data_IF_960056888168
#
_entry.id   IF_960056888168
#
_cell.length_a   1.000
_cell.length_b   1.000
_cell.length_c   1.000
_cell.angle_alpha   90.00
_cell.angle_beta   90.00
_cell.angle_gamma   90.00
#
_symmetry.space_group_name_H-M   'P 1'
#
loop_
_entity.id
_entity.type
_entity.pdbx_description
1 polymer ?
#
# COMPACT_ATOMS: atom_id res chain seq x y z
N UNK A 1 41.63 35.32 -31.21
CA UNK A 1 41.28 34.72 -30.19
C UNK A 1 39.45 33.62 -30.43
N UNK A 2 40.10 32.59 -30.94
CA UNK A 2 39.34 31.70 -30.46
C UNK A 2 39.35 30.23 -29.78
N UNK A 3 39.48 30.43 -28.66
CA UNK A 3 39.87 29.04 -27.94
C UNK A 3 38.67 28.68 -27.15
N UNK A 4 37.46 28.61 -27.61
CA UNK A 4 36.36 28.02 -27.42
C UNK A 4 35.79 26.69 -27.95
N UNK A 5 36.44 26.03 -29.01
CA UNK A 5 35.88 25.03 -29.56
C UNK A 5 36.47 23.56 -29.56
N UNK A 6 37.26 23.66 -28.81
CA UNK A 6 38.54 22.13 -29.08
C UNK A 6 38.41 20.97 -27.20
N UNK A 7 37.32 21.27 -26.55
CA UNK A 7 37.57 20.64 -25.26
C UNK A 7 36.26 19.57 -25.55
N UNK A 8 35.54 19.22 -26.70
CA UNK A 8 34.59 18.51 -26.26
C UNK A 8 34.42 17.21 -27.19
N UNK A 9 35.80 16.67 -26.97
CA UNK A 9 36.69 15.35 -27.78
C UNK A 9 37.04 14.37 -27.00
N UNK A 10 37.15 14.20 -25.99
CA UNK A 10 37.97 13.39 -24.75
C UNK A 10 37.57 12.26 -23.75
N UNK A 11 36.12 12.26 -24.03
CA UNK A 11 35.27 11.43 -22.90
C UNK A 11 34.16 10.43 -23.30
N UNK A 12 34.63 9.66 -24.62
CA UNK A 12 34.29 8.51 -25.12
C UNK A 12 35.06 7.69 -25.85
N UNK A 13 35.72 6.75 -24.82
CA UNK A 13 36.31 5.36 -24.45
C UNK A 13 37.09 5.21 -23.59
N UNK A 14 36.17 4.08 -22.27
CA UNK A 14 36.97 3.49 -21.54
C UNK A 14 35.70 3.09 -20.37
N UNK A 15 34.58 2.51 -20.63
CA UNK A 15 34.49 1.81 -19.40
C UNK A 15 33.42 0.90 -19.68
N UNK A 16 33.15 0.01 -20.69
CA UNK A 16 32.24 -1.28 -20.88
C UNK A 16 32.96 -2.20 -21.40
N UNK A 17 33.22 -2.99 -20.43
CA UNK A 17 33.63 -4.45 -20.12
C UNK A 17 33.66 -4.98 -18.81
N UNK A 18 33.25 -6.37 -18.74
CA UNK A 18 33.37 -6.70 -17.13
C UNK A 18 32.25 -6.79 -16.20
N UNK A 19 30.88 -7.58 -17.09
CA UNK A 19 29.96 -7.82 -15.97
C UNK A 19 28.95 -8.89 -16.47
N UNK A 20 30.01 -9.84 -17.16
CA UNK A 20 29.25 -10.96 -17.45
C UNK A 20 29.81 -12.33 -16.83
N UNK A 21 29.54 -13.28 -16.39
CA UNK A 21 29.39 -14.29 -16.00
C UNK A 21 29.92 -14.64 -14.73
N UNK A 22 29.03 -14.81 -14.08
CA UNK A 22 29.11 -15.12 -12.21
C UNK A 22 28.47 -16.62 -12.62
N UNK A 23 28.90 -17.70 -12.55
CA UNK A 23 28.51 -18.78 -12.15
C UNK A 23 27.53 -19.09 -11.08
N UNK A 24 27.47 -18.26 -9.66
CA UNK A 24 26.59 -18.77 -8.64
C UNK A 24 25.29 -18.36 -9.26
N UNK A 25 24.89 -17.86 -10.17
CA UNK A 25 23.66 -17.31 -10.80
C UNK A 25 22.93 -18.34 -11.71
N UNK A 26 23.36 -19.67 -11.54
CA UNK A 26 22.39 -20.54 -12.28
C UNK A 26 22.68 -21.86 -11.73
N UNK A 27 22.75 -21.71 -10.66
CA UNK A 27 22.44 -22.50 -9.77
C UNK A 27 20.63 -22.82 -9.73
N UNK A 28 20.35 -23.58 -10.83
CA UNK A 28 18.61 -24.18 -11.03
C UNK A 28 18.04 -24.39 -10.08
N UNK A 29 17.19 -23.88 -10.38
CA UNK A 29 15.70 -23.94 -9.28
C UNK A 29 15.59 -25.70 -9.28
N UNK A 30 15.98 -26.46 -8.35
CA UNK A 30 15.76 -28.24 -8.60
C UNK A 30 14.35 -28.34 -8.39
N UNK A 31 13.75 -28.65 -9.67
CA UNK A 31 11.77 -28.53 -9.45
C UNK A 31 11.48 -30.15 -9.00
N UNK A 32 12.69 -30.89 -7.97
CA UNK A 32 12.49 -32.21 -7.75
C UNK A 32 12.47 -32.52 -6.42
N UNK A 33 12.12 -32.13 -5.78
CA UNK A 33 11.10 -32.62 -4.60
C UNK A 33 10.41 -32.07 -3.56
N UNK A 34 8.69 -32.00 -4.28
CA UNK A 34 7.89 -31.57 -3.42
C UNK A 34 6.90 -32.54 -3.16
N UNK A 35 7.16 -33.29 -2.07
CA UNK A 35 6.53 -34.28 -1.53
C UNK A 35 5.32 -33.78 -1.22
N UNK A 36 4.01 -34.62 -1.30
CA UNK A 36 2.60 -34.41 -0.53
C UNK A 36 2.29 -34.16 0.20
N UNK A 37 3.74 -34.30 1.19
CA UNK A 37 3.34 -34.26 2.80
C UNK A 37 3.74 -32.54 2.99
N UNK A 38 4.03 -31.89 2.25
CA UNK A 38 5.13 -30.63 2.54
C UNK A 38 4.55 -29.05 2.21
N UNK A 39 2.87 -29.43 2.13
CA UNK A 39 1.53 -28.71 1.78
C UNK A 39 1.54 -28.07 3.29
N UNK A 40 1.41 -26.66 3.52
CA UNK A 40 0.88 -26.08 4.30
C UNK A 40 1.36 -26.03 5.79
N UNK A 41 2.10 -25.81 5.96
CA UNK A 41 2.86 -25.25 7.93
C UNK A 41 3.51 -23.95 7.72
N UNK A 42 3.29 -22.77 6.68
CA UNK A 42 3.88 -21.68 6.63
C UNK A 42 2.61 -20.43 6.91
N UNK A 43 2.01 -20.87 8.26
CA UNK A 43 1.24 -19.49 8.68
C UNK A 43 2.23 -18.27 8.69
N UNK A 44 2.79 -17.78 7.71
CA UNK A 44 3.58 -16.37 7.86
C UNK A 44 2.69 -15.58 7.08
N UNK A 45 2.44 -15.05 7.97
CA UNK A 45 1.71 -13.55 7.74
C UNK A 45 2.74 -12.61 6.73
N UNK A 46 2.47 -12.43 5.46
CA UNK A 46 3.01 -11.55 5.18
C UNK A 46 2.87 -10.16 5.41
N UNK A 47 3.63 -9.56 6.64
CA UNK A 47 3.43 -8.30 7.06
C UNK A 47 4.11 -7.11 6.37
N UNK A 48 3.21 -6.42 5.51
CA UNK A 48 3.39 -5.87 4.70
C UNK A 48 4.29 -4.59 5.63
N UNK A 49 5.31 -4.39 5.12
CA UNK A 49 6.13 -3.45 5.63
C UNK A 49 5.63 -1.84 6.20
N UNK A 50 5.60 -1.31 7.51
CA UNK A 50 4.95 -0.44 7.79
C UNK A 50 4.99 0.87 7.14
N UNK A 51 4.17 1.30 5.84
CA UNK A 51 4.71 2.42 4.96
C UNK A 51 4.82 3.52 5.91
N UNK A 52 6.05 4.35 5.67
CA UNK A 52 5.87 5.63 6.30
C UNK A 52 5.09 6.60 5.43
N UNK A 53 4.49 7.31 6.33
CA UNK A 53 3.67 8.33 5.74
C UNK A 53 2.30 8.40 4.78
N UNK A 54 2.39 7.51 6.10
CA UNK A 54 0.66 7.34 6.12
C UNK A 54 -0.69 8.68 6.61
N UNK A 55 -1.74 8.57 5.82
CA UNK A 55 -2.91 9.24 7.14
C UNK A 55 -3.32 9.12 8.54
N UNK A 56 -2.92 9.87 8.82
CA UNK A 56 -2.97 9.55 10.39
C UNK A 56 -4.82 10.21 10.95
N UNK A 57 -5.38 9.48 11.81
CA UNK A 57 -6.44 10.24 12.70
C UNK A 57 -6.20 10.72 13.86
N UNK A 58 -6.78 11.86 14.25
CA UNK A 58 -6.69 12.23 15.03
C UNK A 58 -8.07 11.96 15.90
N UNK A 59 -8.34 11.32 16.97
CA UNK A 59 -9.61 10.36 17.63
C UNK A 59 -10.12 11.80 18.12
N UNK A 60 -9.20 12.51 19.09
CA UNK A 60 -9.73 13.87 19.69
C UNK A 60 -10.67 14.95 19.08
N UNK A 61 -10.01 14.84 17.98
CA UNK A 61 -10.59 15.78 17.19
C UNK A 61 -11.66 15.64 16.03
N UNK A 62 -11.69 14.35 15.82
CA UNK A 62 -13.16 12.92 15.00
C UNK A 62 -14.83 13.34 16.00
N UNK A 63 -15.23 14.32 15.43
CA UNK A 63 -16.70 14.29 16.12
C UNK A 63 -17.63 12.68 15.51
N UNK A 64 -16.65 11.54 15.12
CA UNK A 64 -17.70 10.55 14.59
C UNK A 64 -19.02 11.10 13.51
N UNK A 65 -18.78 11.75 12.28
CA UNK A 65 -19.53 11.46 11.46
C UNK A 65 -19.00 10.40 10.23
N UNK A 66 -18.46 9.83 10.66
CA UNK A 66 -18.28 8.35 9.63
C UNK A 66 -18.54 8.28 7.97
N UNK A 67 -18.28 9.23 7.59
CA UNK A 67 -18.53 9.92 6.24
C UNK A 67 -16.84 8.85 5.67
N UNK A 68 -15.66 8.72 6.29
CA UNK A 68 -14.69 8.55 5.95
C UNK A 68 -14.54 6.79 5.82
N UNK A 69 -15.93 6.42 6.36
CA UNK A 69 -15.79 4.42 6.34
C UNK A 69 -16.59 4.64 4.57
N UNK A 70 -17.26 5.10 4.07
CA UNK A 70 -18.23 5.20 3.11
C UNK A 70 -17.16 5.50 2.03
N UNK A 71 -16.53 6.53 2.06
CA UNK A 71 -15.87 7.09 0.90
C UNK A 71 -14.41 6.00 0.57
N UNK A 72 -14.14 5.44 1.83
CA UNK A 72 -13.11 4.65 1.56
C UNK A 72 -12.89 3.85 0.72
N UNK A 73 -12.11 3.82 -0.44
CA UNK A 73 -12.01 2.52 -1.48
C UNK A 73 -11.41 1.78 -1.01
N UNK A 74 -11.04 1.59 0.37
CA UNK A 74 -10.40 0.25 0.58
C UNK A 74 -10.77 -0.11 2.28
N UNK A 75 -12.00 0.06 2.56
CA UNK A 75 -13.13 0.02 3.72
C UNK A 75 -11.99 -0.38 4.87
N UNK A 76 -11.19 0.60 5.29
CA UNK A 76 -9.94 0.26 5.87
C UNK A 76 -10.64 1.44 7.46
N UNK A 77 -11.52 1.78 7.55
CA UNK A 77 -12.60 2.61 8.92
C UNK A 77 -13.60 1.77 9.28
N UNK A 78 -13.47 1.38 10.43
CA UNK A 78 -14.88 1.01 11.16
C UNK A 78 -15.37 2.42 12.56
N UNK A 79 -16.24 2.40 13.10
CA UNK A 79 -17.16 3.04 14.13
C UNK A 79 -15.94 2.60 15.09
N UNK A 80 -15.44 3.57 15.61
CA UNK A 80 -14.65 3.26 17.48
C UNK A 80 -16.12 2.62 18.68
N UNK A 81 -15.42 1.57 18.59
CA UNK A 81 -16.56 1.66 20.42
C UNK A 81 -16.54 2.50 21.55
N UNK A 82 -15.27 2.55 21.86
CA UNK A 82 -14.91 3.46 22.94
C UNK A 82 -15.42 5.35 22.52
N UNK A 83 -16.15 5.52 23.52
CA UNK A 83 -15.78 7.31 23.06
C UNK A 83 -14.44 8.17 23.04
N UNK A 84 -13.85 9.35 22.84
CA UNK A 84 -13.13 10.08 22.99
C UNK A 84 -13.53 11.33 24.44
N UNK A 85 -12.77 12.09 24.59
CA UNK A 85 -12.94 13.32 25.85
C UNK A 85 -14.20 14.13 25.38
N UNK A 86 -14.70 14.48 24.41
CA UNK A 86 -15.74 14.52 24.09
C UNK A 86 -17.36 13.99 23.84
N UNK A 87 -17.04 12.58 24.21
CA UNK A 87 -18.19 11.62 24.10
C UNK A 87 -18.65 11.31 22.99
N UNK A 88 -17.71 11.69 21.89
CA UNK A 88 -18.32 10.94 20.16
C UNK A 88 -17.53 9.73 19.93
N UNK A 89 -18.23 8.81 19.14
CA UNK A 89 -17.65 7.70 19.24
C UNK A 89 -17.06 7.85 17.73
N UNK A 90 -15.26 7.79 17.82
CA UNK A 90 -14.66 8.25 16.42
C UNK A 90 -14.78 7.55 15.74
N UNK A 91 -14.44 7.81 14.33
CA UNK A 91 -13.58 6.54 13.42
C UNK A 91 -12.39 6.15 13.61
N UNK A 92 -11.73 4.52 13.31
CA UNK A 92 -10.99 3.75 13.59
C UNK A 92 -10.35 3.46 12.56
N UNK A 93 -9.33 3.51 11.92
CA UNK A 93 -9.18 2.75 10.67
C UNK A 93 -8.23 1.45 11.47
N UNK A 94 -8.60 0.59 10.78
CA UNK A 94 -8.02 -0.96 11.29
C UNK A 94 -7.22 -1.57 10.64
N UNK A 95 -7.06 -1.35 9.28
CA UNK A 95 -6.10 -2.02 8.72
C UNK A 95 -5.03 -0.69 7.65
N UNK A 96 -4.55 -0.24 8.32
CA UNK A 96 -4.00 1.17 7.99
C UNK A 96 -2.83 1.10 6.84
N UNK A 97 -1.91 -0.03 6.79
CA UNK A 97 -1.06 -0.97 5.76
C UNK A 97 -2.00 -0.85 4.26
N UNK A 98 -3.03 -1.39 4.53
CA UNK A 98 -4.03 -1.06 2.80
C UNK A 98 -4.61 -0.05 2.69
N UNK A 99 -3.71 1.45 3.60
CA UNK A 99 -4.43 2.99 2.43
C UNK A 99 -3.38 3.22 1.51
N UNK A 100 -4.41 3.94 0.82
CA UNK A 100 -3.89 4.30 -0.36
C UNK A 100 -3.09 5.32 -0.31
N UNK A 101 -3.34 6.59 0.24
CA UNK A 101 -3.23 7.83 0.39
C UNK A 101 -3.54 8.17 -0.36
N UNK A 102 -5.08 8.04 -0.76
CA UNK A 102 -5.69 8.89 -1.78
C UNK A 102 -6.51 10.64 -1.26
N UNK A 103 -6.53 10.33 -0.15
CA UNK A 103 -6.80 11.85 0.43
C UNK A 103 -8.17 11.71 0.80
N UNK A 104 -9.34 11.02 -0.05
CA UNK A 104 -10.86 11.26 -0.01
C UNK A 104 -11.31 11.20 1.57
N UNK A 105 -10.92 10.33 2.87
CA UNK A 105 -11.09 10.94 3.85
C UNK A 105 -10.78 12.52 4.47
N UNK A 106 -9.75 13.15 4.28
CA UNK A 106 -9.12 14.01 4.51
C UNK A 106 -9.69 15.03 3.98
N UNK A 107 -10.62 14.97 2.30
CA UNK A 107 -11.27 15.67 1.80
C UNK A 107 -12.49 15.84 2.42
N UNK A 108 -13.20 14.60 2.67
CA UNK A 108 -14.50 14.62 3.45
C UNK A 108 -14.85 14.80 4.73
N UNK A 109 -13.67 15.09 5.35
CA UNK A 109 -14.20 15.03 6.78
C UNK A 109 -14.17 16.43 7.15
N UNK A 110 -15.64 17.30 8.00
CA UNK A 110 -15.75 18.23 7.97
C UNK A 110 -15.30 19.05 9.52
N UNK A 111 -14.21 17.83 10.03
CA UNK A 111 -13.57 18.33 11.09
C UNK A 111 -12.71 18.49 11.13
N UNK A 112 -11.99 17.91 9.96
CA UNK A 112 -10.34 17.92 9.32
C UNK A 112 -9.36 17.45 10.23
N UNK A 113 -10.24 15.84 10.72
CA UNK A 113 -9.50 15.23 12.64
C UNK A 113 -8.20 14.32 11.45
N UNK A 114 -8.05 14.59 10.14
CA UNK A 114 -7.01 13.93 9.86
C UNK A 114 -5.46 14.39 9.76
N UNK A 115 -4.40 13.94 10.25
CA UNK A 115 -3.28 14.34 9.63
C UNK A 115 -2.77 14.02 8.17
N UNK A 116 -2.19 14.95 7.51
CA UNK A 116 -1.48 14.68 6.34
C UNK A 116 0.08 14.50 6.68
N UNK A 117 0.41 13.28 5.61
CA UNK A 117 2.33 12.80 6.07
C UNK A 117 2.44 14.17 4.55
N UNK A 118 4.07 14.48 4.83
CA UNK A 118 4.09 15.15 4.32
C UNK A 118 5.38 14.92 3.05
N UNK A 119 5.00 13.27 2.34
CA UNK A 119 4.93 12.63 1.07
C UNK A 119 3.88 11.57 1.32
N UNK A 120 2.88 11.91 0.40
CA UNK A 120 1.81 11.05 0.55
C UNK A 120 2.31 9.67 -0.77
N UNK A 121 3.17 9.28 -0.57
CA UNK A 121 4.04 8.06 -1.67
C UNK A 121 2.19 7.20 -1.61
N UNK A 122 1.96 7.09 -3.35
CA UNK A 122 0.60 6.08 -3.52
C UNK A 122 1.38 4.42 -3.30
N UNK A 123 0.50 3.66 -2.11
CA UNK A 123 0.53 2.10 -1.68
C UNK A 123 0.04 1.61 -2.84
N UNK A 124 0.80 1.31 -3.68
CA UNK A 124 0.95 -0.32 -4.66
C UNK A 124 0.13 -1.48 -4.50
N UNK A 125 0.37 -1.74 -3.27
CA UNK A 125 -0.14 -3.02 -2.56
C UNK A 125 -1.27 -2.87 -2.16
N UNK A 126 -1.65 -1.56 -1.73
CA UNK A 126 -2.81 -1.56 -1.29
C UNK A 126 -3.50 -0.65 -2.64
N UNK A 127 -3.26 -0.86 -3.61
CA UNK A 127 -4.22 -0.46 -4.91
C UNK A 127 -4.83 -1.90 -5.51
N UNK A 128 -3.69 -3.39 -5.47
CA UNK A 128 -4.15 -4.30 -5.80
C UNK A 128 -4.94 -4.90 -4.89
N UNK A 129 -5.08 -4.56 -3.78
CA UNK A 129 -5.79 -5.25 -2.44
C UNK A 129 -7.39 -4.01 -2.83
N UNK A 130 -7.29 -3.10 -2.73
CA UNK A 130 -8.44 -2.54 -3.62
C UNK A 130 -9.24 -3.04 -4.79
N UNK A 131 -8.57 -3.18 -5.21
CA UNK A 131 -9.17 -3.89 -6.70
C UNK A 131 -9.85 -5.08 -6.75
N UNK A 132 -8.97 -6.28 -5.65
CA UNK A 132 -9.56 -7.56 -5.16
C UNK A 132 -10.73 -7.44 -4.55
N UNK A 133 -10.56 -6.74 -3.96
CA UNK A 133 -12.58 -5.89 -3.21
C UNK A 133 -13.33 -5.81 -3.87
N UNK A 134 -13.04 -5.12 -4.95
CA UNK A 134 -14.09 -4.38 -5.85
C UNK A 134 -14.57 -5.64 -6.56
N UNK A 135 -13.27 -6.39 -6.86
CA UNK A 135 -13.82 -7.58 -8.13
C UNK A 135 -14.73 -8.34 -7.04
N UNK A 136 -14.39 -8.87 -6.08
CA UNK A 136 -15.80 -9.55 -5.23
C UNK A 136 -17.04 -9.02 -4.95
N UNK A 137 -16.77 -7.44 -5.04
CA UNK A 137 -18.27 -7.36 -5.10
C UNK A 137 -18.63 -7.39 -6.32
N UNK A 138 -18.33 -6.91 -7.22
CA UNK A 138 -18.64 -7.16 -8.95
C UNK A 138 -19.40 -8.41 -9.11
N UNK A 139 -19.10 -9.19 -8.86
CA UNK A 139 -19.77 -11.26 -8.64
C UNK A 139 -20.57 -11.01 -8.25
N UNK A 140 -20.78 -10.16 -7.52
CA UNK A 140 -22.12 -10.79 -6.36
C UNK A 140 -22.24 -11.88 -5.38
N UNK A 141 -22.74 -11.91 -4.63
CA UNK A 141 -23.44 -13.47 -3.88
C UNK A 141 -23.82 -14.15 -4.76
N UNK A 142 -23.21 -15.53 -4.89
CA UNK A 142 -23.70 -16.56 -6.20
C UNK A 142 -25.37 -16.74 -6.08
N UNK A 143 -25.43 -16.95 -7.43
CA UNK A 143 -26.75 -16.67 -7.68
C UNK A 143 -28.09 -17.48 -6.87
N UNK A 144 -27.48 -18.78 -6.54
CA UNK A 144 -28.05 -19.99 -5.61
C UNK A 144 -28.09 -19.49 -4.29
N UNK A 145 -27.79 -18.35 -3.89
CA UNK A 145 -28.08 -18.22 -2.20
C UNK A 145 -29.32 -16.96 -1.86
N UNK A 146 -29.55 -16.74 -2.91
CA UNK A 146 -30.79 -15.48 -3.68
C UNK A 146 -32.38 -16.35 -3.66
N UNK A 147 -32.58 -17.09 -1.77
CA UNK A 147 -33.73 -17.40 -1.60
C UNK A 147 -34.71 -16.74 -0.39
#
# INVERSE_FOLDING_TARGET
MDQARDQAREHTTAQASEAANDPARNAGFDLGQVSHAEAVSHTETVSAPPLKGLVELDRERCRGCLLCLDICPNELFVRDERPNASGALPALMRTPEYCLNCMRCVSICPDQAFDVPVNPAFNLAAHVFGLSLRLHRLAGPPKDKLS
#
